data_IF_761469434791
#
_entry.id   IF_761469434791
#
_cell.length_a   1.000
_cell.length_b   1.000
_cell.length_c   1.000
_cell.angle_alpha   90.00
_cell.angle_beta   90.00
_cell.angle_gamma   90.00
#
_symmetry.space_group_name_H-M   'P 1'
#
loop_
_entity.id
_entity.type
_entity.pdbx_description
1 polymer ?
#
# COMPACT_ATOMS: atom_id res chain seq x y z
N UNK A 1 -18.27 57.72 21.69
CA UNK A 1 -17.75 57.18 20.52
C UNK A 1 -17.45 55.84 19.97
N UNK A 2 -18.36 55.08 19.31
CA UNK A 2 -18.05 53.45 19.45
C UNK A 2 -18.26 53.03 18.58
N UNK A 3 -18.06 52.08 18.01
CA UNK A 3 -17.38 50.87 16.96
C UNK A 3 -17.00 51.03 15.85
N UNK A 4 -16.14 50.01 14.80
CA UNK A 4 -16.51 48.35 14.97
C UNK A 4 -14.47 48.44 14.62
N UNK A 5 -13.92 47.63 14.72
CA UNK A 5 -13.06 46.77 14.39
C UNK A 5 -13.36 45.42 13.95
N UNK A 6 -13.75 45.44 12.76
CA UNK A 6 -14.36 43.86 12.80
C UNK A 6 -12.64 42.98 12.11
N UNK A 7 -12.03 42.03 13.21
CA UNK A 7 -11.11 41.43 12.96
C UNK A 7 -11.82 39.67 12.50
N UNK A 8 -12.08 39.88 10.95
CA UNK A 8 -12.40 38.71 10.29
C UNK A 8 -11.39 37.62 10.63
N UNK A 9 -11.32 36.74 11.52
CA UNK A 9 -10.60 35.60 12.10
C UNK A 9 -11.05 34.38 10.57
N UNK A 10 -10.33 34.26 9.93
CA UNK A 10 -10.12 33.36 8.58
C UNK A 10 -9.82 32.14 9.14
N UNK A 11 -10.92 31.44 9.90
CA UNK A 11 -10.40 30.03 9.93
C UNK A 11 -10.16 29.31 8.65
N UNK A 12 -9.10 29.03 8.51
CA UNK A 12 -8.36 27.86 7.61
C UNK A 12 -8.18 26.88 8.29
N UNK A 13 -10.31 26.22 7.71
CA UNK A 13 -10.22 24.46 7.78
C UNK A 13 -9.30 23.67 7.43
N UNK A 14 -8.14 23.68 7.66
CA UNK A 14 -7.31 21.97 7.60
C UNK A 14 -7.98 21.07 7.71
N UNK A 15 -8.41 20.58 6.30
CA UNK A 15 -9.29 19.49 5.82
C UNK A 15 -7.96 18.70 5.85
N UNK A 16 -7.75 17.31 7.16
CA UNK A 16 -7.44 16.86 7.44
C UNK A 16 -7.53 15.58 6.03
N UNK A 17 -7.32 15.62 5.12
CA UNK A 17 -6.95 14.55 4.18
C UNK A 17 -6.61 13.61 5.00
N UNK A 18 -7.09 12.46 5.64
CA UNK A 18 -6.52 10.83 6.05
C UNK A 18 -5.63 10.54 4.73
N UNK A 19 -4.91 9.92 4.89
CA UNK A 19 -3.86 9.39 3.62
C UNK A 19 -5.01 8.18 3.14
N UNK A 20 -5.21 7.98 2.06
CA UNK A 20 -5.60 6.38 1.82
C UNK A 20 -4.65 5.52 1.68
N UNK A 21 -4.77 4.53 2.92
CA UNK A 21 -3.82 3.60 3.42
C UNK A 21 -3.93 2.76 2.12
N UNK A 22 -3.03 2.25 1.70
CA UNK A 22 -2.51 1.30 0.29
C UNK A 22 -3.15 -0.58 0.90
N UNK A 23 -4.09 -1.16 0.34
CA UNK A 23 -4.25 -2.21 0.77
C UNK A 23 -4.98 -3.20 -0.75
N UNK A 24 -5.39 -4.28 0.05
CA UNK A 24 -6.14 -5.10 -1.31
C UNK A 24 -7.79 -4.92 -1.17
N UNK A 25 -8.36 -5.07 -2.23
CA UNK A 25 -9.73 -5.30 -1.98
C UNK A 25 -10.45 -6.21 -1.09
N UNK A 26 -9.70 -6.98 0.01
CA UNK A 26 -10.32 -7.76 0.96
C UNK A 26 -10.81 -7.32 1.92
N UNK A 27 -12.28 -7.57 2.29
CA UNK A 27 -12.73 -7.21 3.63
C UNK A 27 -12.35 -8.94 4.60
N UNK A 28 -12.55 -8.27 5.81
CA UNK A 28 -11.82 -8.62 7.36
C UNK A 28 -13.36 -7.81 7.96
N UNK A 29 -13.15 -8.95 9.38
CA UNK A 29 -14.10 -8.00 10.77
C UNK A 29 -15.09 -9.18 10.50
N UNK A 30 -15.80 -8.76 11.21
CA UNK A 30 -17.17 -9.97 11.45
C UNK A 30 -16.72 -11.38 11.69
N UNK A 31 -16.37 -11.65 12.13
CA UNK A 31 -15.30 -13.21 12.49
C UNK A 31 -14.92 -13.89 11.43
N UNK A 32 -14.91 -12.97 10.16
CA UNK A 32 -14.51 -13.53 8.93
C UNK A 32 -13.34 -14.13 9.06
N UNK A 33 -12.42 -14.56 7.47
CA UNK A 33 -11.17 -15.16 7.88
C UNK A 33 -10.39 -14.12 7.75
N UNK A 34 -8.68 -13.94 8.90
CA UNK A 34 -7.97 -13.18 8.91
C UNK A 34 -7.49 -12.36 7.74
N UNK A 35 -6.65 -11.14 7.58
CA UNK A 35 -5.83 -10.89 6.52
C UNK A 35 -4.81 -11.38 6.13
N UNK A 36 -3.98 -11.47 5.24
CA UNK A 36 -2.93 -12.00 4.85
C UNK A 36 -2.05 -11.51 5.82
N UNK A 37 -0.57 -12.05 6.01
CA UNK A 37 0.38 -11.68 7.41
C UNK A 37 0.98 -10.34 7.12
N UNK A 38 1.05 -9.87 5.95
CA UNK A 38 1.75 -8.79 5.19
C UNK A 38 0.59 -7.23 5.44
N UNK A 39 -0.92 -7.68 5.79
CA UNK A 39 -1.77 -6.53 6.08
C UNK A 39 -2.74 -6.92 7.05
N UNK A 40 -3.22 -5.53 7.34
CA UNK A 40 -4.09 -5.49 8.88
C UNK A 40 -5.02 -5.10 8.66
N UNK A 41 -6.20 -5.92 8.86
CA UNK A 41 -7.85 -5.59 9.29
C UNK A 41 -8.18 -4.01 10.30
N UNK A 42 -7.90 -2.81 9.08
CA UNK A 42 -8.68 -1.68 9.54
C UNK A 42 -10.31 -1.79 9.54
N UNK A 43 -11.02 -1.30 10.62
CA UNK A 43 -12.47 -0.70 10.45
C UNK A 43 -12.60 -0.11 9.75
N UNK A 44 -13.91 -0.15 8.85
CA UNK A 44 -14.75 0.98 8.20
C UNK A 44 -15.11 2.06 8.91
N UNK A 45 -15.48 1.81 10.19
CA UNK A 45 -15.86 2.60 11.01
C UNK A 45 -14.70 3.15 12.19
N UNK A 46 -14.41 4.51 12.36
CA UNK A 46 -13.70 4.72 13.14
C UNK A 46 -13.97 4.70 14.97
N UNK A 47 -15.44 4.61 14.80
CA UNK A 47 -16.03 4.37 15.88
C UNK A 47 -16.22 2.66 16.50
N UNK A 48 -15.98 2.25 15.49
CA UNK A 48 -15.80 0.82 15.68
C UNK A 48 -14.55 0.35 16.49
N UNK A 49 -14.70 -0.56 17.64
CA UNK A 49 -13.85 -0.84 18.13
C UNK A 49 -13.15 -2.34 18.25
N UNK A 50 -14.73 -2.96 18.37
CA UNK A 50 -14.69 -4.64 17.97
C UNK A 50 -14.92 -5.29 16.39
N UNK A 51 -13.90 -5.66 16.21
CA UNK A 51 -14.06 -6.63 14.72
C UNK A 51 -14.39 -7.58 14.98
N UNK A 52 -14.63 -8.32 15.79
CA UNK A 52 -15.50 -9.56 15.58
C UNK A 52 -17.20 -8.60 15.21
N UNK A 53 -17.83 -7.61 15.20
CA UNK A 53 -18.72 -7.36 15.12
C UNK A 53 -19.02 -5.53 13.89
N UNK A 54 -17.95 -5.78 13.27
CA UNK A 54 -17.48 -4.79 12.55
C UNK A 54 -17.15 -5.31 11.24
N UNK A 55 -17.50 -4.45 9.64
CA UNK A 55 -16.65 -4.69 8.94
C UNK A 55 -15.45 -4.14 8.87
N UNK A 56 -14.36 -4.63 8.23
CA UNK A 56 -13.65 -3.76 7.97
C UNK A 56 -12.39 -4.20 6.87
N UNK A 57 -11.62 -3.71 6.30
CA UNK A 57 -10.85 -4.18 5.09
C UNK A 57 -9.41 -4.28 5.43
N UNK A 58 -8.34 -5.33 4.72
CA UNK A 58 -7.19 -5.30 4.69
C UNK A 58 -6.17 -4.46 3.91
N UNK A 59 -5.68 -3.91 4.69
CA UNK A 59 -4.45 -2.93 4.05
C UNK A 59 -2.95 -3.27 4.58
N UNK A 60 -2.06 -3.06 4.09
CA UNK A 60 -0.81 -3.40 3.73
C UNK A 60 -0.15 -2.89 5.04
N UNK A 61 1.09 -3.64 5.69
CA UNK A 61 1.35 -2.62 6.98
C UNK A 61 2.23 -1.70 6.64
N UNK A 62 3.21 -2.34 5.40
CA UNK A 62 3.93 -1.03 4.76
C UNK A 62 3.63 -0.46 3.94
N UNK A 63 4.03 1.17 3.69
CA UNK A 63 3.14 2.00 2.93
C UNK A 63 4.37 2.90 2.12
N UNK A 64 3.87 2.78 0.45
CA UNK A 64 4.89 3.51 -0.38
C UNK A 64 3.70 4.80 -0.97
N UNK A 65 4.74 5.65 -1.33
CA UNK A 65 4.62 6.32 -2.14
C UNK A 65 3.72 6.24 -3.26
N UNK A 66 2.39 6.51 -3.54
CA UNK A 66 2.00 5.96 -5.22
C UNK A 66 2.97 6.43 -6.40
N UNK A 67 2.82 5.93 -7.45
CA UNK A 67 3.02 6.64 -8.56
C UNK A 67 2.80 6.20 -9.86
N UNK A 68 2.69 6.33 -11.00
CA UNK A 68 2.11 6.17 -12.21
C UNK A 68 0.52 5.86 -11.94
N UNK A 69 -0.22 4.92 -13.24
CA UNK A 69 -0.99 4.80 -13.17
C UNK A 69 -2.11 6.58 -13.75
N UNK A 70 -3.09 6.38 -14.90
CA UNK A 70 -3.95 7.38 -15.50
C UNK A 70 -5.02 8.40 -14.33
N UNK A 71 -4.30 8.50 -13.20
CA UNK A 71 -5.33 9.21 -12.13
C UNK A 71 -5.90 10.56 -12.96
N UNK A 72 -6.81 11.28 -12.68
CA UNK A 72 -7.04 12.76 -12.68
C UNK A 72 -6.66 14.09 -12.11
N UNK A 73 -5.94 13.55 -10.71
CA UNK A 73 -4.77 13.69 -9.92
C UNK A 73 -3.19 13.21 -9.99
N UNK A 74 -2.54 13.62 -11.36
CA UNK A 74 -1.27 12.36 -11.25
C UNK A 74 -0.45 12.78 -9.69
N UNK A 75 0.67 11.42 -9.29
CA UNK A 75 1.18 11.60 -8.30
C UNK A 75 2.61 12.15 -8.46
N UNK A 76 2.84 12.88 -7.78
CA UNK A 76 4.29 13.63 -7.71
C UNK A 76 5.44 12.42 -7.82
N UNK A 77 6.14 13.30 -8.66
CA UNK A 77 7.78 12.13 -8.87
C UNK A 77 8.03 11.25 -7.65
N UNK A 78 8.27 9.89 -8.11
CA UNK A 78 9.11 9.65 -6.81
C UNK A 78 10.24 10.16 -6.12
N UNK A 79 10.07 10.00 -4.80
CA UNK A 79 11.49 10.93 -3.78
C UNK A 79 12.78 10.05 -4.86
N UNK A 80 13.84 11.03 -4.12
CA UNK A 80 15.42 10.61 -4.43
C UNK A 80 15.57 9.68 -3.76
N UNK A 81 16.42 8.43 -4.58
CA UNK A 81 16.28 6.92 -3.85
C UNK A 81 15.05 5.93 -4.11
N UNK A 82 14.10 6.28 -4.67
CA UNK A 82 13.17 5.22 -5.57
C UNK A 82 13.18 5.46 -6.79
N UNK A 83 12.23 4.87 -7.26
CA UNK A 83 11.91 3.90 -8.64
C UNK A 83 10.39 3.82 -8.72
N UNK A 84 9.61 4.36 -9.46
CA UNK A 84 8.27 4.27 -9.81
C UNK A 84 8.25 2.27 -10.61
N UNK A 85 7.79 1.27 -9.98
CA UNK A 85 7.73 0.18 -10.22
C UNK A 85 6.20 -0.20 -9.69
N UNK A 86 5.77 -1.16 -10.79
CA UNK A 86 4.33 -2.42 -10.22
C UNK A 86 4.51 -2.32 -8.75
N UNK A 87 2.97 -2.74 -8.03
CA UNK A 87 3.49 -2.76 -7.00
C UNK A 87 2.52 -4.61 -6.77
N UNK A 88 4.09 -5.20 -6.84
CA UNK A 88 3.73 -6.66 -6.44
C UNK A 88 3.20 -7.06 -5.54
N UNK A 89 2.68 -6.35 -4.76
CA UNK A 89 1.61 -6.72 -3.25
C UNK A 89 0.64 -7.10 -3.74
N UNK A 90 -0.21 -6.69 -5.25
CA UNK A 90 -1.51 -6.67 -5.29
C UNK A 90 -1.12 -8.29 -6.69
N UNK A 91 -1.70 -9.20 -5.73
CA UNK A 91 -1.74 -10.74 -7.09
C UNK A 91 -2.25 -10.52 -8.02
N UNK A 92 -2.44 -10.90 -9.38
CA UNK A 92 -2.88 -11.11 -10.34
C UNK A 92 -3.19 -9.63 -11.39
N UNK A 93 -2.50 -8.84 -10.67
CA UNK A 93 -2.44 -7.31 -11.57
C UNK A 93 -1.58 -7.38 -12.49
N UNK A 94 -2.11 -6.53 -13.53
CA UNK A 94 -1.44 -5.90 -14.96
C UNK A 94 -1.00 -4.85 -14.78
N UNK A 95 -0.94 -4.44 -13.12
CA UNK A 95 -0.22 -3.33 -12.74
C UNK A 95 -0.48 -1.87 -13.72
N UNK A 96 0.58 -0.72 -13.76
CA UNK A 96 0.33 0.55 -14.69
C UNK A 96 -0.06 -0.08 -16.15
N UNK A 97 0.46 -1.07 -16.98
CA UNK A 97 0.35 -1.85 -18.16
C UNK A 97 -1.51 -1.71 -18.59
N UNK A 98 -2.44 -1.59 -17.39
CA UNK A 98 -3.66 -1.51 -17.14
C UNK A 98 -3.79 -0.21 -16.34
N UNK A 99 -2.89 0.97 -16.44
CA UNK A 99 -3.69 1.77 -15.89
C UNK A 99 -2.95 1.80 -14.71
N UNK A 100 -3.55 0.62 -13.68
CA UNK A 100 -3.51 0.93 -12.45
C UNK A 100 -2.63 2.19 -11.85
N UNK A 101 -2.15 2.14 -10.63
CA UNK A 101 -1.31 3.19 -10.19
C UNK A 101 0.18 2.08 -9.21
N UNK A 102 1.22 2.24 -9.67
CA UNK A 102 2.28 1.55 -9.21
C UNK A 102 2.83 2.20 -7.58
N UNK A 103 4.06 1.84 -7.39
CA UNK A 103 4.37 2.28 -5.79
C UNK A 103 6.11 2.78 -5.97
N UNK A 104 6.43 3.93 -5.26
CA UNK A 104 8.05 4.45 -5.39
C UNK A 104 8.49 3.41 -4.45
N UNK A 105 9.11 2.35 -4.92
CA UNK A 105 9.79 1.32 -3.97
C UNK A 105 11.45 2.10 -4.28
N UNK A 106 12.30 1.63 -3.30
CA UNK A 106 13.85 1.90 -3.43
C UNK A 106 14.42 1.48 -4.67
N UNK A 107 15.61 2.04 -5.13
CA UNK A 107 16.26 1.55 -6.61
C UNK A 107 16.68 0.49 -6.56
N UNK A 108 17.00 -0.27 -5.10
CA UNK A 108 17.87 -1.46 -4.50
C UNK A 108 17.16 -2.18 -3.58
N UNK A 109 16.16 -2.71 -3.61
CA UNK A 109 15.17 -3.50 -3.33
C UNK A 109 16.41 -4.82 -2.21
N UNK A 110 15.68 -5.18 -1.34
CA UNK A 110 16.45 -6.94 -0.59
C UNK A 110 15.65 -8.23 -1.31
N UNK A 111 16.66 -9.01 -2.07
CA UNK A 111 16.35 -10.02 -2.54
C UNK A 111 15.91 -11.19 -1.71
N UNK A 112 14.82 -12.21 -1.87
CA UNK A 112 14.23 -13.03 -1.12
C UNK A 112 13.92 -13.96 -1.83
N UNK A 113 13.56 -15.43 -0.78
CA UNK A 113 13.33 -16.28 -2.01
C UNK A 113 14.23 -17.52 -2.14
N UNK A 114 14.35 -17.97 -3.52
CA UNK A 114 15.24 -18.52 -4.06
C UNK A 114 15.47 -19.77 -3.43
N UNK A 115 15.98 -20.68 -4.19
CA UNK A 115 16.61 -21.80 -4.04
C UNK A 115 17.63 -21.68 -2.27
N UNK A 116 18.18 -20.57 -2.18
CA UNK A 116 18.59 -19.92 -1.08
C UNK A 116 17.65 -19.60 0.12
N UNK A 117 16.57 -19.88 -0.12
CA UNK A 117 15.42 -19.28 0.75
C UNK A 117 15.42 -17.98 1.70
N UNK A 118 16.21 -16.80 1.07
CA UNK A 118 16.66 -15.78 1.58
C UNK A 118 15.72 -14.83 2.34
N UNK A 119 15.65 -14.70 3.56
CA UNK A 119 14.53 -13.45 4.25
C UNK A 119 14.36 -12.30 3.90
N UNK A 120 12.86 -11.78 4.00
CA UNK A 120 13.24 -10.32 3.92
C UNK A 120 13.62 -9.64 5.78
N UNK A 121 14.36 -8.43 5.46
CA UNK A 121 14.55 -7.72 6.50
C UNK A 121 13.31 -7.35 7.50
N UNK A 122 13.01 -6.86 8.93
CA UNK A 122 12.14 -6.87 9.90
C UNK A 122 10.94 -5.66 8.56
N UNK A 123 10.06 -5.91 8.56
CA UNK A 123 8.51 -5.38 8.27
C UNK A 123 8.51 -5.09 6.66
N UNK A 124 9.13 -6.07 6.30
CA UNK A 124 9.11 -6.30 4.58
C UNK A 124 8.63 -7.87 4.44
N UNK A 125 7.81 -8.03 3.16
CA UNK A 125 7.68 -9.44 3.23
C UNK A 125 7.96 -9.43 1.51
N UNK A 126 8.61 -10.71 1.27
CA UNK A 126 8.91 -11.27 0.26
C UNK A 126 7.39 -11.48 -1.35
N UNK A 127 7.85 -11.05 -1.85
CA UNK A 127 6.92 -10.69 -3.42
C UNK A 127 7.69 -10.95 -4.13
N UNK A 128 7.16 -11.90 -5.32
CA UNK A 128 7.67 -12.40 -6.91
C UNK A 128 8.09 -11.08 -7.26
N UNK A 129 9.00 -11.10 -7.81
CA UNK A 129 10.25 -9.89 -8.78
C UNK A 129 9.55 -10.11 -9.65
N UNK A 130 8.90 -8.52 -10.28
CA UNK A 130 7.64 -8.94 -11.67
C UNK A 130 8.77 -8.47 -12.96
N UNK A 131 10.16 -8.57 -12.54
CA UNK A 131 11.28 -8.40 -14.07
C UNK A 131 11.80 -8.91 -14.04
N UNK A 132 11.09 -10.74 -13.38
CA UNK A 132 12.23 -12.10 -13.81
C UNK A 132 11.40 -12.84 -14.47
N UNK A 133 11.35 -14.23 -15.38
CA UNK A 133 10.47 -14.62 -16.21
C UNK A 133 10.28 -16.10 -15.19
N UNK A 134 10.80 -16.17 -14.10
CA UNK A 134 10.48 -17.17 -13.10
C UNK A 134 8.64 -17.48 -12.55
N UNK A 135 7.94 -17.93 -12.45
CA UNK A 135 6.52 -18.28 -12.13
C UNK A 135 6.77 -18.88 -11.09
N UNK A 136 5.93 -18.33 -9.49
CA UNK A 136 6.04 -19.14 -8.16
C UNK A 136 5.11 -19.81 -8.10
N UNK A 137 3.84 -19.68 -9.30
CA UNK A 137 2.92 -21.01 -9.32
C UNK A 137 3.15 -22.11 -10.22
N UNK A 138 4.44 -22.07 -10.77
CA UNK A 138 4.73 -23.02 -11.87
C UNK A 138 6.17 -23.69 -11.59
N UNK A 139 6.95 -22.66 -11.27
CA UNK A 139 8.60 -23.12 -10.90
C UNK A 139 9.16 -23.27 -9.52
N UNK A 140 7.75 -23.47 -8.49
CA UNK A 140 8.03 -23.80 -6.84
C UNK A 140 8.94 -22.07 -6.43
N UNK A 141 9.80 -23.03 -5.07
CA UNK A 141 10.24 -22.13 -4.19
C UNK A 141 11.51 -21.84 -4.27
N UNK A 142 12.31 -21.89 -5.91
CA UNK A 142 12.94 -21.73 -5.55
C UNK A 142 13.27 -20.34 -7.16
N UNK A 143 11.92 -19.62 -7.09
CA UNK A 143 12.19 -18.51 -7.59
C UNK A 143 12.38 -16.90 -6.63
N UNK A 144 12.99 -16.24 -6.91
CA UNK A 144 13.41 -14.88 -6.58
C UNK A 144 12.54 -13.98 -6.43
N UNK A 145 12.48 -13.20 -5.51
CA UNK A 145 11.39 -12.09 -4.97
C UNK A 145 12.38 -10.67 -4.44
N UNK A 146 11.24 -9.97 -4.83
CA UNK A 146 11.60 -8.53 -3.55
C UNK A 146 11.13 -8.12 -2.27
N UNK A 147 11.83 -8.14 -1.46
CA UNK A 147 11.37 -7.24 -0.12
C UNK A 147 10.65 -5.87 -0.06
N UNK A 148 9.35 -5.83 0.35
CA UNK A 148 8.85 -5.18 0.08
C UNK A 148 8.12 -4.80 1.43
#
# INVERSE_FOLDING_TARGET
MLVKNLIVAAALGLASFAAAKQGIDRPCGLKIAPCPDDTECIPNSPNCKDLNRCPGRCYFKNQYQTCGGFTPKPPPPCKKGTSCIDDSRIPNSCGMACDMTGICAPKKLHQCGGIAGLECPDGLWCYDDPTDDCDPENGGSDCGGICL
#
